data_IF_869638566565
#
_entry.id   IF_869638566565
#
_cell.length_a   1.000
_cell.length_b   1.000
_cell.length_c   1.000
_cell.angle_alpha   90.00
_cell.angle_beta   90.00
_cell.angle_gamma   90.00
#
_symmetry.space_group_name_H-M   'P 1'
#
loop_
_entity.id
_entity.type
_entity.pdbx_description
1 polymer ?
#
# COMPACT_ATOMS: atom_id res chain seq x y z
N UNK A 1 -10.26 9.84 16.47
CA UNK A 1 -10.11 10.99 17.98
C UNK A 1 -11.02 9.57 18.98
N UNK A 2 -10.32 9.68 19.98
CA UNK A 2 -10.74 9.20 21.13
C UNK A 2 -10.77 10.23 22.55
N UNK A 3 -10.78 11.14 21.94
CA UNK A 3 -10.70 12.49 22.87
C UNK A 3 -9.48 13.12 23.15
N UNK A 4 -8.11 12.70 22.27
CA UNK A 4 -7.06 13.66 22.43
C UNK A 4 -7.24 15.12 22.17
N UNK A 5 -6.58 15.94 22.74
CA UNK A 5 -6.59 17.31 22.68
C UNK A 5 -8.72 17.99 22.65
N UNK A 6 -9.06 17.16 23.47
CA UNK A 6 -10.46 17.60 23.29
C UNK A 6 -11.34 16.81 22.44
N UNK A 7 -10.34 16.45 21.12
CA UNK A 7 -11.14 16.14 19.57
C UNK A 7 -11.59 14.55 19.70
N UNK A 8 -13.12 14.81 19.43
CA UNK A 8 -13.72 13.28 19.25
C UNK A 8 -14.08 12.68 17.95
N UNK A 9 -14.12 11.25 17.59
CA UNK A 9 -14.92 10.86 16.26
C UNK A 9 -13.89 11.16 15.63
N UNK A 10 -14.49 11.47 13.81
CA UNK A 10 -14.02 11.83 12.91
C UNK A 10 -14.28 12.71 11.89
N UNK A 11 -13.69 13.19 10.99
CA UNK A 11 -14.21 14.42 10.03
C UNK A 11 -13.42 15.84 10.27
N UNK A 12 -12.32 15.70 10.77
CA UNK A 12 -11.45 17.02 11.31
C UNK A 12 -11.16 17.42 9.66
N UNK A 13 -11.07 18.31 8.88
CA UNK A 13 -10.53 18.68 7.78
C UNK A 13 -9.16 18.41 7.35
N UNK A 14 -8.78 17.75 6.23
CA UNK A 14 -7.54 16.54 6.20
C UNK A 14 -6.12 17.70 6.91
N UNK A 15 -6.36 18.92 6.13
CA UNK A 15 -4.89 19.89 6.56
C UNK A 15 -4.83 20.17 8.58
N UNK A 16 -5.72 19.70 9.00
CA UNK A 16 -5.73 19.48 10.47
C UNK A 16 -5.82 18.40 11.07
N UNK A 17 -6.30 17.37 10.45
CA UNK A 17 -6.59 16.21 11.15
C UNK A 17 -5.69 16.01 11.58
N UNK A 18 -5.93 15.08 12.95
CA UNK A 18 -4.37 14.50 13.91
C UNK A 18 -4.33 12.95 13.11
N UNK A 19 -2.86 12.78 13.77
CA UNK A 19 -2.92 11.30 12.95
C UNK A 19 -3.86 10.00 13.39
N UNK A 20 -4.56 10.05 14.42
CA UNK A 20 -5.63 9.00 15.03
C UNK A 20 -6.32 9.40 13.85
N UNK A 21 -6.92 10.32 12.69
CA UNK A 21 -7.91 10.00 11.82
C UNK A 21 -7.50 9.92 10.53
N UNK A 22 -6.04 9.83 9.96
CA UNK A 22 -5.32 9.92 8.81
C UNK A 22 -4.40 8.75 8.84
N UNK A 23 -3.85 8.05 9.69
CA UNK A 23 -2.52 7.04 9.69
C UNK A 23 -3.44 5.61 10.25
N UNK A 24 -4.05 4.93 8.91
CA UNK A 24 -4.57 3.67 9.09
C UNK A 24 -3.90 2.34 9.07
N UNK A 25 -4.21 1.41 9.46
CA UNK A 25 -3.65 -0.04 9.16
C UNK A 25 -3.96 -0.67 7.79
N UNK A 26 -2.78 -1.46 7.45
CA UNK A 26 -3.15 -1.92 5.82
C UNK A 26 -2.18 -3.01 6.23
N UNK A 27 -3.43 -4.21 6.21
CA UNK A 27 -2.57 -5.56 6.09
C UNK A 27 -2.69 -6.54 4.60
N UNK A 28 -1.58 -6.96 4.02
CA UNK A 28 -1.76 -7.62 2.81
C UNK A 28 -1.73 -9.10 3.35
N UNK A 29 -2.06 -10.31 2.88
CA UNK A 29 -2.53 -11.64 3.56
C UNK A 29 -2.21 -12.41 1.71
N UNK A 30 -1.30 -13.26 1.97
CA UNK A 30 -1.08 -14.26 0.95
C UNK A 30 -1.26 -15.85 1.27
N UNK A 31 -1.91 -16.57 -0.15
CA UNK A 31 -1.76 -18.14 0.43
C UNK A 31 -0.74 -18.37 0.02
N UNK A 32 -0.04 -19.74 0.60
CA UNK A 32 0.68 -20.48 0.36
C UNK A 32 0.98 -20.85 -0.95
N UNK A 33 -0.20 -20.94 -1.73
CA UNK A 33 -0.12 -21.20 -3.64
C UNK A 33 0.46 -19.98 -4.11
N UNK A 34 -0.42 -18.62 -4.10
CA UNK A 34 0.01 -17.28 -4.35
C UNK A 34 1.66 -17.09 -4.36
N UNK A 35 2.20 -17.37 -2.74
CA UNK A 35 3.46 -17.42 -2.50
C UNK A 35 4.42 -18.12 -3.28
N UNK A 36 4.20 -19.37 -3.99
CA UNK A 36 4.52 -19.79 -5.10
C UNK A 36 5.02 -19.49 -6.35
N UNK A 37 3.65 -18.74 -6.60
CA UNK A 37 3.58 -18.07 -7.67
C UNK A 37 4.28 -16.79 -8.01
N UNK A 38 4.39 -16.26 -6.76
CA UNK A 38 5.31 -15.08 -7.01
C UNK A 38 6.19 -14.83 -5.91
N UNK A 39 7.27 -15.93 -5.78
CA UNK A 39 8.20 -16.13 -4.37
C UNK A 39 8.76 -14.81 -3.93
N UNK A 40 9.16 -14.16 -4.79
CA UNK A 40 10.15 -12.81 -4.98
C UNK A 40 9.43 -11.66 -4.50
N UNK A 41 7.95 -11.44 -4.39
CA UNK A 41 6.82 -10.77 -4.13
C UNK A 41 6.83 -10.10 -2.50
N UNK A 42 6.35 -11.29 -1.83
CA UNK A 42 6.00 -10.84 -0.61
C UNK A 42 6.88 -10.88 0.28
N UNK A 43 8.73 -11.52 0.06
CA UNK A 43 9.44 -10.91 0.67
C UNK A 43 9.88 -9.71 0.46
N UNK A 44 10.18 -8.77 -0.69
CA UNK A 44 10.20 -7.49 -1.08
C UNK A 44 8.81 -6.43 -0.30
N UNK A 45 7.81 -7.04 0.00
CA UNK A 45 6.66 -5.83 0.02
C UNK A 45 6.99 -6.06 1.76
N UNK A 46 7.43 -6.98 2.09
CA UNK A 46 7.88 -6.99 3.82
C UNK A 46 9.37 -6.14 4.19
N UNK A 47 9.97 -5.89 3.28
CA UNK A 47 11.10 -4.61 3.27
C UNK A 47 10.68 -3.46 3.20
N UNK A 48 9.38 -3.48 2.98
CA UNK A 48 8.91 -1.84 2.55
C UNK A 48 7.77 -1.24 3.48
N UNK A 49 7.69 -1.98 4.66
CA UNK A 49 7.13 -1.72 5.40
C UNK A 49 7.04 -0.53 6.24
N UNK A 50 7.87 0.58 6.79
CA UNK A 50 8.51 1.63 6.53
C UNK A 50 8.16 2.51 5.74
N UNK A 51 8.13 2.03 4.74
CA UNK A 51 7.53 3.40 3.48
C UNK A 51 6.34 4.11 3.62
N UNK A 52 6.16 5.17 3.06
CA UNK A 52 4.95 5.87 3.44
C UNK A 52 4.31 5.31 2.37
N UNK A 53 2.62 5.27 2.80
CA UNK A 53 1.86 4.66 1.72
C UNK A 53 0.42 4.80 2.12
N UNK A 54 -0.46 4.97 1.65
CA UNK A 54 -1.49 5.64 0.74
C UNK A 54 -2.80 4.73 0.30
N UNK A 55 -4.28 5.57 0.10
CA UNK A 55 -5.16 4.86 -0.40
C UNK A 55 -4.88 5.47 -1.81
N UNK A 56 -3.78 5.82 -2.36
CA UNK A 56 -3.37 6.34 -3.50
C UNK A 56 -3.03 5.11 -4.35
N UNK A 57 -2.24 4.27 -3.32
CA UNK A 57 -1.27 2.97 -3.30
C UNK A 57 -2.19 2.05 -3.98
N UNK A 58 -3.49 1.63 -3.67
CA UNK A 58 -4.33 0.59 -3.53
C UNK A 58 -5.06 0.03 -4.81
N UNK A 59 -5.10 1.25 -5.60
CA UNK A 59 -5.45 1.15 -7.08
C UNK A 59 -4.85 0.44 -7.78
N UNK A 60 -3.42 1.19 -8.31
CA UNK A 60 -2.53 0.29 -9.22
C UNK A 60 -1.88 -1.14 -8.70
N UNK A 61 -1.48 -1.10 -7.34
CA UNK A 61 -0.83 -2.33 -6.80
C UNK A 61 -1.95 -3.38 -6.80
N UNK A 62 -3.37 -3.24 -6.72
CA UNK A 62 -3.93 -4.34 -6.79
C UNK A 62 -4.38 -4.76 -8.36
N UNK A 63 -4.35 -4.00 -9.25
CA UNK A 63 -4.82 -4.33 -10.97
C UNK A 63 -2.96 -4.62 -10.88
N UNK A 64 -1.88 -4.23 -10.24
CA UNK A 64 -0.52 -5.01 -11.10
C UNK A 64 -0.79 -6.61 -10.38
N UNK A 65 -1.24 -6.94 -8.67
CA UNK A 65 -1.43 -8.05 -8.22
C UNK A 65 -1.99 -9.22 -9.18
N UNK A 66 -3.42 -8.72 -10.05
CA UNK A 66 -3.63 -9.36 -10.52
C UNK A 66 -4.01 -9.60 -12.02
N UNK A 67 -2.57 -8.98 -12.01
CA UNK A 67 -1.61 -9.49 -13.56
C UNK A 67 -2.57 -8.44 -14.46
N UNK A 68 -3.52 -7.38 -14.28
CA UNK A 68 -4.18 -6.35 -15.14
C UNK A 68 -3.06 -5.56 -15.87
N UNK A 69 -3.19 -5.19 -17.11
CA UNK A 69 -2.09 -4.67 -17.91
C UNK A 69 -3.18 -3.02 -18.30
N UNK A 70 -2.53 -2.26 -17.81
CA UNK A 70 -3.97 -0.85 -18.18
C UNK A 70 -2.99 0.38 -18.41
N UNK A 71 -2.94 1.28 -18.97
CA UNK A 71 -2.60 2.49 -19.40
C UNK A 71 -2.54 3.34 -17.69
N UNK A 72 -3.94 2.77 -17.19
CA UNK A 72 -3.95 4.11 -16.02
C UNK A 72 -3.39 3.59 -14.64
N UNK A 73 -2.86 2.58 -14.92
CA UNK A 73 -1.57 2.44 -14.03
C UNK A 73 -0.69 2.69 -14.02
N UNK A 74 -0.25 3.74 -12.85
CA UNK A 74 1.19 4.80 -12.40
C UNK A 74 1.90 3.81 -11.56
N UNK A 75 2.65 3.54 -12.41
CA UNK A 75 3.96 2.77 -11.74
C UNK A 75 4.66 3.09 -10.12
N UNK A 76 4.41 4.45 -10.37
CA UNK A 76 4.87 5.13 -8.70
C UNK A 76 4.07 4.76 -8.01
N UNK A 77 2.80 4.75 -7.99
CA UNK A 77 2.29 3.99 -7.04
C UNK A 77 1.46 2.72 -6.60
N UNK A 78 2.24 1.75 -7.62
CA UNK A 78 2.47 0.28 -7.52
C UNK A 78 3.52 -0.31 -6.37
N UNK A 79 3.17 -0.68 -5.45
CA UNK A 79 3.47 -1.26 -4.46
C UNK A 79 4.83 -2.45 -4.59
N UNK A 80 4.60 -3.05 -5.91
CA UNK A 80 5.33 -3.97 -6.23
C UNK A 80 6.14 -3.96 -7.57
N UNK A 81 6.19 -2.00 -8.05
CA UNK A 81 7.36 -1.48 -9.08
C UNK A 81 9.01 -1.86 -8.15
N UNK A 82 9.02 -1.61 -7.02
CA UNK A 82 10.29 -1.87 -6.54
C UNK A 82 10.66 -3.35 -6.40
N UNK A 83 10.00 -4.71 -6.17
CA UNK A 83 9.45 -5.79 -6.46
C UNK A 83 10.05 -6.80 -7.59
N UNK A 84 10.33 -5.92 -8.94
CA UNK A 84 10.33 -6.46 -10.23
C UNK A 84 11.91 -6.11 -10.07
N UNK A 85 13.28 -6.90 -9.88
CA UNK A 85 14.28 -6.75 -10.42
C UNK A 85 14.68 -5.83 -11.60
N UNK A 86 15.63 -4.68 -11.54
CA UNK A 86 16.04 -4.11 -12.24
C UNK A 86 16.68 -5.81 -13.47
N UNK A 87 15.35 -5.58 -14.76
CA UNK A 87 16.01 -6.23 -15.83
C UNK A 87 16.95 -5.40 -16.33
N UNK A 88 18.23 -6.11 -15.97
CA UNK A 88 19.57 -5.76 -16.56
C UNK A 88 19.60 -5.96 -17.98
N UNK A 89 19.43 -4.91 -19.25
CA UNK A 89 19.04 -4.69 -20.55
C UNK A 89 20.99 -4.95 -20.37
#
# INVERSE_FOLDING_TARGET
STGEHGLYLHGAPYMMAPNQQTHVPMILWFSPQWQQQAPQLVPCLNQQLTLARGHDNLFASMLSMLDIRSQVIDPKLDMQTLCHGKTST
#
